data_IF_730181032483
#
_entry.id   IF_730181032483
#
_cell.length_a   1.000
_cell.length_b   1.000
_cell.length_c   1.000
_cell.angle_alpha   90.00
_cell.angle_beta   90.00
_cell.angle_gamma   90.00
#
_symmetry.space_group_name_H-M   'P 1'
#
loop_
_entity.id
_entity.type
_entity.pdbx_description
1 polymer ?
#
# COMPACT_ATOMS: atom_id res chain seq x y z
N UNK A 1 34.23 -25.89 -75.96
CA UNK A 1 34.47 -26.93 -74.55
C UNK A 1 35.07 -24.93 -74.14
N UNK A 2 33.69 -25.15 -73.31
CA UNK A 2 33.74 -23.33 -72.49
C UNK A 2 34.91 -23.92 -71.20
N UNK A 3 35.61 -22.76 -70.69
CA UNK A 3 35.55 -21.39 -70.16
C UNK A 3 35.14 -21.69 -68.52
N UNK A 4 36.17 -20.65 -68.06
CA UNK A 4 36.03 -20.52 -66.23
C UNK A 4 35.42 -19.26 -65.91
N UNK A 5 35.50 -19.37 -64.51
CA UNK A 5 34.71 -18.58 -63.49
C UNK A 5 33.63 -19.00 -62.84
N UNK A 6 33.09 -18.34 -61.45
CA UNK A 6 33.92 -18.12 -60.39
C UNK A 6 33.23 -17.63 -58.99
N UNK A 7 33.64 -17.08 -58.11
CA UNK A 7 33.37 -17.22 -56.73
C UNK A 7 31.94 -16.29 -56.29
N UNK A 8 31.39 -17.12 -54.87
CA UNK A 8 30.65 -16.27 -54.28
C UNK A 8 29.33 -15.79 -54.49
N UNK A 9 28.08 -16.76 -53.41
CA UNK A 9 27.49 -15.65 -52.54
C UNK A 9 26.35 -16.01 -51.91
N UNK A 10 26.96 -16.36 -50.55
CA UNK A 10 25.78 -15.95 -49.46
C UNK A 10 24.16 -17.00 -49.27
N UNK A 11 24.25 -18.04 -48.34
CA UNK A 11 23.31 -18.51 -47.59
C UNK A 11 23.01 -18.11 -46.14
N UNK A 12 23.60 -16.95 -46.11
CA UNK A 12 23.39 -16.41 -44.76
C UNK A 12 22.30 -15.70 -43.94
N UNK A 13 20.77 -15.68 -45.36
CA UNK A 13 19.82 -15.05 -44.86
C UNK A 13 18.93 -15.57 -43.89
N UNK A 14 18.68 -16.32 -43.70
CA UNK A 14 17.58 -17.59 -42.72
C UNK A 14 18.13 -17.87 -41.50
N UNK A 15 18.97 -17.94 -41.29
CA UNK A 15 19.78 -17.85 -39.64
C UNK A 15 19.31 -16.38 -38.97
N UNK A 16 19.98 -14.94 -39.73
CA UNK A 16 20.27 -13.96 -39.37
C UNK A 16 18.66 -13.28 -38.97
N UNK A 17 17.65 -13.89 -39.94
CA UNK A 17 16.19 -13.58 -39.72
C UNK A 17 15.96 -14.17 -38.93
N UNK A 18 16.29 -15.73 -38.48
CA UNK A 18 15.26 -16.01 -37.36
C UNK A 18 15.91 -15.51 -35.94
N UNK A 19 17.42 -15.26 -35.78
CA UNK A 19 18.25 -14.73 -34.69
C UNK A 19 17.85 -13.46 -34.58
N UNK A 20 16.90 -12.70 -35.54
CA UNK A 20 16.59 -11.26 -35.57
C UNK A 20 15.14 -11.24 -34.88
N UNK A 21 14.34 -12.15 -35.38
CA UNK A 21 12.41 -12.45 -35.47
C UNK A 21 13.04 -12.91 -33.63
N UNK A 22 14.00 -13.92 -32.88
CA UNK A 22 13.75 -13.96 -31.76
C UNK A 22 14.43 -13.18 -30.53
N UNK A 23 15.28 -12.18 -31.35
CA UNK A 23 16.07 -10.93 -30.91
C UNK A 23 14.94 -9.68 -30.42
N UNK A 24 14.11 -9.60 -31.51
CA UNK A 24 12.90 -8.42 -31.60
C UNK A 24 12.09 -9.24 -30.59
N UNK A 25 11.35 -10.21 -30.77
CA UNK A 25 10.06 -10.68 -29.97
C UNK A 25 11.07 -10.85 -28.73
N UNK A 26 12.04 -11.19 -28.23
CA UNK A 26 12.70 -11.48 -26.58
C UNK A 26 13.02 -9.73 -26.69
N UNK A 27 12.96 -8.84 -27.25
CA UNK A 27 13.22 -7.54 -27.25
C UNK A 27 12.00 -6.85 -26.95
N UNK A 28 11.25 -6.94 -27.76
CA UNK A 28 9.43 -6.82 -27.69
C UNK A 28 8.67 -7.26 -26.79
N UNK A 29 9.13 -8.83 -25.80
CA UNK A 29 8.69 -9.23 -24.60
C UNK A 29 9.49 -8.30 -23.67
N UNK A 30 10.73 -7.72 -23.82
CA UNK A 30 11.20 -7.13 -22.80
C UNK A 30 10.95 -5.28 -22.81
N UNK A 31 10.14 -4.90 -23.85
CA UNK A 31 9.99 -3.51 -23.86
C UNK A 31 8.14 -3.89 -23.53
N UNK A 32 7.09 -4.87 -23.21
CA UNK A 32 6.31 -4.93 -22.58
C UNK A 32 6.81 -5.02 -21.00
N UNK A 33 7.57 -5.17 -20.74
CA UNK A 33 8.28 -5.39 -19.43
C UNK A 33 8.71 -4.04 -18.53
N UNK A 34 7.78 -3.95 -18.07
CA UNK A 34 8.10 -3.01 -16.66
C UNK A 34 7.94 -1.28 -17.61
N UNK A 35 6.41 -0.84 -17.64
CA UNK A 35 5.83 0.36 -17.60
C UNK A 35 6.04 0.88 -16.41
N UNK A 36 6.98 2.12 -16.29
CA UNK A 36 7.62 2.62 -14.68
C UNK A 36 6.60 3.23 -14.35
N UNK A 37 5.79 3.18 -12.86
CA UNK A 37 4.63 4.14 -12.75
C UNK A 37 5.10 4.49 -11.18
N UNK A 38 4.53 6.37 -11.14
CA UNK A 38 4.92 6.84 -9.91
C UNK A 38 4.25 6.61 -8.99
N UNK A 39 4.26 6.70 -7.61
CA UNK A 39 3.48 6.73 -6.70
C UNK A 39 2.98 8.68 -6.12
N UNK A 40 2.13 8.56 -6.01
CA UNK A 40 1.58 9.78 -6.00
C UNK A 40 0.39 9.88 -4.31
N UNK A 41 0.41 10.69 -3.51
CA UNK A 41 -0.80 10.70 -2.38
C UNK A 41 -1.49 12.18 -2.92
N UNK A 42 -2.30 11.94 -3.70
CA UNK A 42 -3.75 13.28 -3.84
C UNK A 42 -3.69 14.11 -2.26
N UNK A 43 -3.17 15.12 -1.83
CA UNK A 43 -3.54 16.17 -0.71
C UNK A 43 -5.09 16.97 -1.46
N UNK A 44 -5.46 16.61 -0.35
CA UNK A 44 -6.99 17.27 -0.83
C UNK A 44 -7.11 18.98 -0.50
N UNK A 45 -5.95 19.23 -1.25
CA UNK A 45 -6.30 20.99 -1.18
C UNK A 45 -6.48 21.33 -2.81
N UNK A 46 -7.99 21.76 -2.49
CA UNK A 46 -8.70 22.47 -3.24
C UNK A 46 -8.15 23.78 -3.79
N UNK A 47 -7.59 23.62 -4.18
CA UNK A 47 -7.15 25.27 -4.60
C UNK A 47 -8.41 26.00 -4.77
N UNK A 48 -9.11 27.60 -4.73
CA UNK A 48 -10.13 27.93 -5.73
C UNK A 48 -10.14 28.32 -6.67
N UNK A 49 -8.22 27.69 -7.12
CA UNK A 49 -8.03 28.27 -8.70
C UNK A 49 -8.29 26.48 -9.16
N UNK A 50 -8.82 26.62 -10.43
CA UNK A 50 -9.17 24.52 -10.80
C UNK A 50 -7.86 23.74 -11.22
N UNK A 51 -6.66 24.59 -10.84
CA UNK A 51 -5.53 23.87 -11.41
C UNK A 51 -4.31 23.15 -10.69
N UNK A 52 -4.47 23.00 -9.30
CA UNK A 52 -3.46 22.86 -8.30
C UNK A 52 -4.06 22.08 -7.24
N UNK A 53 -4.24 20.43 -7.55
CA UNK A 53 -4.14 19.47 -6.62
C UNK A 53 -2.96 19.12 -6.26
N UNK A 54 -2.66 19.73 -4.94
CA UNK A 54 -1.07 19.52 -4.77
C UNK A 54 -1.12 17.52 -4.81
N UNK A 55 -0.13 17.23 -5.21
CA UNK A 55 0.05 16.00 -5.59
C UNK A 55 1.68 15.63 -5.52
N UNK A 56 1.80 15.13 -4.26
CA UNK A 56 2.83 14.50 -3.53
C UNK A 56 3.27 13.09 -4.21
N UNK A 57 4.32 13.16 -4.86
CA UNK A 57 5.30 12.26 -5.34
C UNK A 57 6.34 11.66 -4.36
N UNK A 58 5.85 10.10 -4.11
CA UNK A 58 6.54 9.73 -2.72
C UNK A 58 7.40 8.58 -3.22
N UNK A 59 7.70 7.89 -4.61
CA UNK A 59 8.58 7.22 -5.09
C UNK A 59 8.33 7.34 -6.56
N UNK A 60 9.49 6.83 -7.36
CA UNK A 60 9.83 6.56 -8.61
C UNK A 60 9.42 5.23 -9.48
N UNK A 61 9.26 5.03 -10.55
CA UNK A 61 9.40 4.56 -11.47
C UNK A 61 9.34 2.46 -10.90
N UNK A 62 8.04 2.26 -10.83
CA UNK A 62 7.76 0.92 -9.96
C UNK A 62 7.29 -0.04 -11.44
N UNK A 63 7.75 -1.56 -11.40
CA UNK A 63 6.85 -2.34 -12.80
C UNK A 63 5.84 -2.78 -12.31
N UNK A 64 4.79 -2.50 -13.75
CA UNK A 64 3.40 -2.24 -13.39
C UNK A 64 2.83 -4.04 -13.53
N UNK A 65 3.87 -4.43 -14.36
CA UNK A 65 3.39 -6.11 -13.89
C UNK A 65 3.54 -7.01 -13.05
N UNK A 66 4.55 -6.78 -12.10
CA UNK A 66 4.18 -7.51 -10.55
C UNK A 66 3.30 -6.63 -9.77
N UNK A 67 3.25 -5.59 -9.90
CA UNK A 67 2.06 -4.82 -9.26
C UNK A 67 0.67 -5.41 -9.21
N UNK A 68 0.54 -5.76 -10.83
CA UNK A 68 -1.42 -5.90 -11.38
C UNK A 68 -1.27 -7.47 -10.66
N UNK A 69 -0.36 -8.05 -10.85
CA UNK A 69 -0.67 -9.87 -10.69
C UNK A 69 -0.53 -9.89 -9.36
N UNK A 70 0.24 -9.02 -8.07
CA UNK A 70 -0.23 -9.60 -6.80
C UNK A 70 -1.32 -8.94 -5.93
N UNK A 71 -1.40 -7.38 -6.54
CA UNK A 71 -2.43 -6.70 -6.03
C UNK A 71 -3.60 -5.82 -6.80
N UNK A 72 -5.09 -6.90 -7.07
CA UNK A 72 -5.67 -6.77 -7.39
C UNK A 72 -6.53 -5.32 -7.51
N UNK A 73 -6.81 -4.80 -6.70
CA UNK A 73 -7.49 -3.16 -6.60
C UNK A 73 -6.14 -2.16 -6.74
N UNK A 74 -5.15 -2.26 -7.26
CA UNK A 74 -3.86 -1.73 -7.62
C UNK A 74 -4.29 -0.55 -8.75
N UNK A 75 -5.14 -1.49 -9.76
CA UNK A 75 -5.77 -0.77 -10.88
C UNK A 75 -6.77 0.43 -10.35
N UNK A 76 -7.43 0.24 -9.87
CA UNK A 76 -8.57 1.32 -9.00
C UNK A 76 -7.44 2.77 -8.82
N UNK A 77 -6.50 2.41 -8.36
CA UNK A 77 -5.47 3.69 -8.07
C UNK A 77 -4.97 3.86 -9.28
N UNK A 78 -4.79 3.43 -10.20
CA UNK A 78 -3.96 3.83 -11.38
C UNK A 78 -4.69 4.92 -12.33
N UNK A 79 -3.77 6.07 -12.84
CA UNK A 79 -4.26 7.27 -13.34
C UNK A 79 -4.68 6.55 -15.03
N UNK A 80 -5.46 7.27 -15.55
CA UNK A 80 -6.24 6.72 -16.90
C UNK A 80 -4.72 6.37 -18.03
N UNK A 81 -3.80 7.37 -17.84
CA UNK A 81 -2.52 6.85 -18.96
C UNK A 81 -1.78 6.21 -17.97
N UNK A 82 -2.24 5.26 -17.15
CA UNK A 82 -1.20 4.07 -16.19
C UNK A 82 0.18 4.72 -16.24
N UNK A 83 0.17 6.15 -15.87
CA UNK A 83 1.31 6.53 -15.80
C UNK A 83 1.85 6.71 -14.34
N UNK A 84 0.90 6.44 -13.34
CA UNK A 84 1.19 7.06 -11.75
C UNK A 84 -0.27 6.40 -10.97
N UNK A 85 0.05 5.76 -9.36
CA UNK A 85 -0.46 5.08 -8.87
C UNK A 85 -1.00 6.39 -7.48
N UNK A 86 -2.18 6.57 -7.33
CA UNK A 86 -2.67 8.07 -6.93
C UNK A 86 -3.45 7.43 -6.07
N UNK A 87 -3.20 7.31 -4.49
CA UNK A 87 -3.87 7.07 -3.11
C UNK A 87 -4.09 8.33 -2.71
N UNK A 88 -5.47 8.13 -1.47
CA UNK A 88 -5.51 9.20 -0.79
C UNK A 88 -4.75 9.44 0.26
N UNK A 89 -4.34 11.11 0.65
CA UNK A 89 -3.73 11.59 1.68
C UNK A 89 -4.79 11.28 2.76
N UNK A 90 -3.97 10.96 3.86
CA UNK A 90 -4.84 10.38 4.99
C UNK A 90 -3.78 9.70 6.30
N UNK A 91 -3.79 10.66 6.84
CA UNK A 91 -2.97 10.26 8.55
C UNK A 91 -2.77 8.55 8.77
N UNK A 92 -4.15 7.82 8.29
CA UNK A 92 -4.48 6.87 8.32
C UNK A 92 -3.01 5.67 7.48
N UNK A 93 -2.85 6.65 6.40
CA UNK A 93 -2.27 6.41 5.10
C UNK A 93 -1.08 6.38 5.32
N UNK A 94 0.21 5.26 5.81
CA UNK A 94 1.55 5.72 5.91
C UNK A 94 2.18 5.15 4.12
N UNK A 95 2.62 6.30 4.01
CA UNK A 95 3.39 6.47 2.52
C UNK A 95 4.39 5.73 2.91
N UNK A 96 5.09 5.71 3.39
CA UNK A 96 6.85 5.05 3.78
C UNK A 96 6.88 3.51 3.68
N UNK A 97 5.32 3.30 4.55
CA UNK A 97 4.94 1.44 4.72
C UNK A 97 4.41 1.61 3.46
N UNK A 98 3.46 1.80 2.51
CA UNK A 98 3.33 1.69 1.55
C UNK A 98 3.94 1.15 0.36
N UNK A 99 5.16 2.52 0.12
CA UNK A 99 6.47 1.85 -0.71
C UNK A 99 7.09 0.93 -0.66
N UNK A 100 7.50 0.76 0.75
CA UNK A 100 7.99 -0.10 0.92
C UNK A 100 7.30 -1.74 0.71
N UNK A 101 6.66 -1.91 1.29
CA UNK A 101 5.25 -2.94 0.59
C UNK A 101 5.34 -3.33 -0.82
N UNK A 102 5.12 -2.09 -1.40
CA UNK A 102 5.10 -2.17 -2.51
C UNK A 102 6.46 -2.71 -3.20
N UNK A 103 8.03 -2.12 -2.94
CA UNK A 103 8.87 -2.60 -3.24
C UNK A 103 9.36 -4.43 -2.76
N UNK A 104 8.55 -4.51 -1.42
CA UNK A 104 8.42 -5.89 -1.67
C UNK A 104 7.45 -6.91 -2.37
N UNK A 105 6.88 -6.68 -2.99
CA UNK A 105 5.74 -7.20 -3.78
C UNK A 105 6.90 -7.67 -5.19
N UNK A 106 7.54 -6.17 -5.42
CA UNK A 106 8.24 -6.34 -6.93
C UNK A 106 9.58 -7.89 -6.53
N UNK A 107 10.21 -7.45 -5.30
CA UNK A 107 11.21 -8.61 -5.36
C UNK A 107 10.60 -9.46 -5.07
N UNK A 108 9.66 -9.64 -4.11
CA UNK A 108 9.54 -11.34 -3.87
C UNK A 108 8.65 -11.82 -5.24
N UNK A 109 7.64 -10.91 -6.47
CA UNK A 109 7.79 -11.20 -7.64
C UNK A 109 8.89 -11.59 -8.86
N UNK A 110 10.04 -11.06 -8.16
CA UNK A 110 11.50 -11.30 -9.36
C UNK A 110 12.03 -12.54 -9.39
N UNK A 111 11.87 -12.98 -7.55
CA UNK A 111 12.34 -14.45 -6.92
C UNK A 111 11.48 -15.73 -7.20
N UNK A 112 9.68 -15.34 -7.60
CA UNK A 112 9.38 -16.32 -8.40
C UNK A 112 8.49 -17.01 -6.70
N UNK A 113 8.30 -15.99 -5.73
CA UNK A 113 7.67 -16.13 -4.82
C UNK A 113 6.15 -15.18 -4.75
N UNK A 114 5.77 -16.21 -3.62
CA UNK A 114 4.40 -15.40 -3.95
C UNK A 114 4.50 -14.67 -2.30
N UNK A 115 3.71 -13.21 -2.58
CA UNK A 115 4.05 -12.51 -1.79
C UNK A 115 3.58 -12.89 -0.42
N UNK A 116 4.62 -12.90 0.56
CA UNK A 116 4.62 -13.31 2.46
C UNK A 116 4.72 -11.99 3.08
N UNK A 117 4.07 -12.28 3.91
CA UNK A 117 4.31 -11.29 4.95
C UNK A 117 5.13 -12.35 6.36
N UNK A 118 6.22 -11.85 6.73
CA UNK A 118 6.57 -12.80 7.87
C UNK A 118 5.72 -12.36 9.45
N UNK A 119 4.23 -12.33 9.49
CA UNK A 119 3.68 -11.88 10.48
C UNK A 119 3.85 -11.79 11.94
N UNK A 120 4.83 -12.86 12.03
CA UNK A 120 6.03 -13.25 13.08
C UNK A 120 6.99 -12.23 13.78
N UNK A 121 6.99 -11.35 12.32
CA UNK A 121 8.57 -10.69 12.53
C UNK A 121 8.09 -9.67 13.30
N UNK A 122 6.64 -9.36 13.02
CA UNK A 122 6.08 -7.65 13.00
C UNK A 122 5.71 -7.19 14.35
N UNK A 123 6.19 -5.72 14.50
CA UNK A 123 6.10 -5.82 16.32
C UNK A 123 4.61 -5.24 16.10
N UNK A 124 4.46 -6.20 17.34
CA UNK A 124 3.30 -6.07 18.17
C UNK A 124 2.07 -4.63 18.27
N UNK A 125 2.67 -3.43 17.98
CA UNK A 125 2.25 -2.32 17.24
C UNK A 125 0.91 -2.07 17.14
N UNK A 126 0.13 -1.79 17.79
CA UNK A 126 -1.55 -1.79 16.99
C UNK A 126 -1.61 -0.74 16.02
N UNK A 127 -0.83 0.43 16.48
CA UNK A 127 -0.79 1.37 15.19
C UNK A 127 0.02 0.85 14.32
N UNK A 128 0.90 0.32 13.71
CA UNK A 128 1.91 0.16 12.72
C UNK A 128 0.59 -0.82 12.17
N UNK A 129 0.73 -2.18 13.11
CA UNK A 129 -0.82 -3.19 12.04
C UNK A 129 -2.08 -2.45 11.84
N UNK A 130 -2.56 -1.72 12.28
CA UNK A 130 -3.91 -1.13 11.73
C UNK A 130 -3.09 -0.43 10.64
N UNK A 131 -2.15 0.55 10.55
CA UNK A 131 -1.55 1.03 9.02
C UNK A 131 -1.49 0.15 8.03
N UNK A 132 -0.94 -0.96 8.46
CA UNK A 132 -0.28 -2.15 7.17
C UNK A 132 -1.52 -2.79 7.04
N UNK A 133 -2.59 -3.31 7.83
CA UNK A 133 -4.33 -3.64 7.56
C UNK A 133 -4.72 -2.58 6.69
N UNK A 134 -4.99 -1.39 6.63
CA UNK A 134 -5.26 -0.33 5.66
C UNK A 134 -4.90 -0.71 4.40
N UNK A 135 -3.39 -0.63 4.07
CA UNK A 135 -2.45 -0.89 3.13
C UNK A 135 -2.60 -1.95 2.72
N UNK A 136 -3.26 -3.58 2.40
CA UNK A 136 -3.32 -4.47 2.55
C UNK A 136 -4.89 -4.84 1.97
N UNK A 137 -6.12 -3.98 2.69
CA UNK A 137 -7.00 -3.78 2.03
C UNK A 137 -6.99 -2.86 0.80
N UNK A 138 -6.73 -2.02 0.92
CA UNK A 138 -6.60 -0.45 -0.21
C UNK A 138 -5.97 -1.53 -1.29
N UNK A 139 -4.76 -2.43 -1.51
CA UNK A 139 -4.05 -3.24 -2.17
C UNK A 139 -5.07 -4.71 -2.94
N UNK A 140 -6.19 -5.31 -1.89
CA UNK A 140 -7.01 -5.94 -1.94
C UNK A 140 -6.58 -7.56 -1.77
N UNK A 141 -5.76 -6.93 -0.85
CA UNK A 141 -4.70 -8.61 -0.83
C UNK A 141 -5.94 -8.96 0.79
N UNK A 142 -6.56 -9.41 0.17
CA UNK A 142 -7.73 -10.19 1.54
C UNK A 142 -7.73 -10.95 2.42
N UNK A 143 -6.68 -12.27 1.98
CA UNK A 143 -5.99 -13.21 3.05
C UNK A 143 -4.70 -12.32 3.90
N UNK A 144 -4.16 -11.46 3.34
CA UNK A 144 -3.12 -11.07 4.58
C UNK A 144 -3.76 -10.01 5.26
N UNK A 145 -4.49 -9.34 4.53
CA UNK A 145 -5.48 -8.51 5.62
C UNK A 145 -6.14 -9.01 6.37
N UNK A 146 -6.94 -9.96 6.18
CA UNK A 146 -7.28 -11.18 7.44
C UNK A 146 -6.32 -11.34 8.85
N UNK A 147 -4.79 -12.17 7.91
CA UNK A 147 -4.30 -12.31 8.98
C UNK A 147 -3.88 -11.45 9.88
N UNK A 148 -3.49 -9.96 9.28
CA UNK A 148 -3.03 -9.03 10.03
C UNK A 148 -4.01 -8.48 11.04
N UNK A 149 -5.58 -8.89 10.75
CA UNK A 149 -6.89 -8.14 11.60
C UNK A 149 -7.09 -9.93 12.97
N UNK A 150 -6.70 -10.71 12.80
CA UNK A 150 -6.40 -11.56 13.55
C UNK A 150 -5.56 -11.02 15.03
N UNK A 151 -4.51 -11.16 14.71
CA UNK A 151 -2.68 -10.08 14.82
C UNK A 151 -3.12 -9.18 15.94
N UNK A 152 -3.97 -8.30 15.22
CA UNK A 152 -4.53 -6.86 15.79
C UNK A 152 -5.85 -6.79 17.26
N UNK A 153 -6.49 -7.82 16.77
CA UNK A 153 -7.23 -8.69 17.76
C UNK A 153 -6.60 -8.91 19.11
N UNK A 154 -5.31 -9.71 19.00
CA UNK A 154 -4.35 -10.32 20.00
C UNK A 154 -3.56 -9.07 20.37
N UNK A 155 -3.31 -8.50 19.84
CA UNK A 155 -2.54 -7.12 19.92
C UNK A 155 -2.89 -6.03 21.18
N UNK A 156 -4.26 -5.59 20.81
CA UNK A 156 -5.30 -5.02 21.65
C UNK A 156 -5.43 -5.80 22.88
N UNK A 157 -5.60 -7.12 23.00
CA UNK A 157 -5.99 -7.80 24.11
C UNK A 157 -4.69 -8.06 25.00
N UNK A 158 -3.56 -8.68 24.78
CA UNK A 158 -2.58 -9.16 25.30
C UNK A 158 -1.58 -7.48 25.40
N UNK A 159 -1.43 -6.91 24.51
CA UNK A 159 -0.73 -5.64 24.72
C UNK A 159 -1.34 -3.91 25.52
N UNK A 160 -0.25 -3.07 25.83
CA UNK A 160 -0.52 -2.29 26.34
C UNK A 160 -1.25 -1.06 25.68
N UNK A 161 -2.24 -0.68 25.84
CA UNK A 161 -3.35 0.38 24.92
C UNK A 161 -2.36 1.58 25.76
N UNK A 162 -2.18 2.44 24.89
CA UNK A 162 -1.26 3.79 25.57
C UNK A 162 -2.36 4.86 25.16
N UNK A 163 -1.69 5.92 25.70
CA UNK A 163 -2.99 7.40 25.23
C UNK A 163 -1.90 7.56 23.97
N UNK A 164 -0.94 7.29 23.40
CA UNK A 164 -0.37 7.68 21.72
C UNK A 164 -1.89 6.43 21.02
N UNK A 165 -1.69 5.56 21.34
CA UNK A 165 -2.51 4.51 20.39
C UNK A 165 -4.09 5.30 20.81
N UNK A 166 -4.39 6.00 21.26
CA UNK A 166 -6.18 6.28 21.83
C UNK A 166 -5.92 7.18 20.84
N UNK A 167 -4.72 8.66 20.83
CA UNK A 167 -5.26 9.77 20.64
C UNK A 167 -5.11 9.56 18.47
N UNK A 168 -4.19 8.92 18.41
CA UNK A 168 -3.72 8.49 16.76
C UNK A 168 -5.19 7.87 16.01
N UNK A 169 -5.90 6.65 17.09
CA UNK A 169 -6.68 6.07 16.43
C UNK A 169 -7.92 6.64 16.20
N UNK A 170 -8.10 7.48 17.31
CA UNK A 170 -9.31 8.82 17.08
C UNK A 170 -9.12 10.01 16.52
N UNK A 171 -7.85 10.55 16.06
CA UNK A 171 -7.73 11.55 15.56
C UNK A 171 -7.76 11.01 13.94
N UNK A 172 -7.53 9.78 13.74
CA UNK A 172 -7.31 9.00 12.36
C UNK A 172 -8.84 8.65 11.44
N UNK A 173 -9.39 8.48 12.71
CA UNK A 173 -10.56 7.36 12.43
C UNK A 173 -12.00 8.15 13.06
N UNK A 174 -12.08 8.80 14.25
CA UNK A 174 -13.43 8.91 15.08
C UNK A 174 -13.49 10.05 14.65
N UNK A 175 -13.80 11.13 14.00
CA UNK A 175 -14.46 11.59 13.14
C UNK A 175 -14.67 12.07 11.58
N UNK A 176 -15.67 11.75 11.31
CA UNK A 176 -16.15 12.44 9.93
C UNK A 176 -15.75 14.09 10.18
N UNK A 177 -14.55 14.67 9.75
CA UNK A 177 -14.83 16.23 9.89
C UNK A 177 -15.79 17.08 8.96
N UNK A 178 -16.76 17.24 9.73
CA UNK A 178 -17.98 18.20 8.53
C UNK A 178 -17.68 19.18 8.73
N UNK A 179 -16.63 20.11 8.29
CA UNK A 179 -16.55 20.61 7.75
C UNK A 179 -16.65 21.21 6.27
N UNK A 180 -17.95 22.45 6.09
CA UNK A 180 -18.32 22.36 4.81
C UNK A 180 -17.68 21.77 3.47
N UNK A 181 -17.70 20.89 3.07
CA UNK A 181 -17.49 20.37 1.29
C UNK A 181 -16.61 19.42 1.54
N UNK A 182 -15.53 18.80 2.30
CA UNK A 182 -14.67 17.91 2.51
C UNK A 182 -14.88 16.23 3.34
N UNK A 183 -15.47 15.72 2.25
CA UNK A 183 -14.85 14.03 2.89
C UNK A 183 -13.51 13.86 3.15
N UNK A 184 -12.86 13.48 3.83
CA UNK A 184 -11.33 12.91 4.21
C UNK A 184 -11.84 11.51 3.62
N UNK A 185 -10.77 10.80 3.26
CA UNK A 185 -11.07 9.22 2.81
C UNK A 185 -10.67 8.78 3.79
N UNK A 186 -11.71 7.31 4.56
CA UNK A 186 -11.43 7.00 5.52
C UNK A 186 -11.26 5.69 5.22
N UNK A 187 -10.93 5.00 6.04
CA UNK A 187 -10.22 3.27 5.77
C UNK A 187 -12.11 2.75 5.97
N UNK A 188 -11.72 1.30 5.19
CA UNK A 188 -13.33 0.81 5.28
C UNK A 188 -13.58 -0.19 6.46
N UNK A 189 -12.47 -0.58 7.46
CA UNK A 189 -12.78 -0.90 8.32
C UNK A 189 -12.45 -0.02 9.70
N UNK A 190 -12.63 1.10 10.15
CA UNK A 190 -12.45 2.55 10.63
C UNK A 190 -13.16 1.90 12.10
N UNK A 191 -14.40 1.37 11.84
CA UNK A 191 -15.42 1.40 12.74
C UNK A 191 -14.57 0.36 13.66
N UNK A 192 -14.44 -0.78 13.10
CA UNK A 192 -13.68 -1.70 13.44
C UNK A 192 -12.25 -1.50 14.72
N UNK A 193 -11.49 -0.78 14.17
CA UNK A 193 -10.21 -0.03 15.11
C UNK A 193 -10.62 0.61 15.97
N UNK A 194 -11.70 1.33 15.85
CA UNK A 194 -12.23 2.06 17.17
C UNK A 194 -12.87 1.28 18.26
N UNK A 195 -13.71 -0.01 17.75
CA UNK A 195 -14.26 -0.81 18.51
C UNK A 195 -12.73 -1.71 19.21
N UNK A 196 -11.98 -1.97 18.86
CA UNK A 196 -10.47 -3.10 18.81
C UNK A 196 -10.26 -1.68 20.10
N UNK A 197 -9.90 -0.63 20.05
CA UNK A 197 -9.46 -0.08 21.16
C UNK A 197 -10.18 0.52 21.70
N UNK A 198 -11.68 0.49 21.51
CA UNK A 198 -12.11 0.52 22.96
C UNK A 198 -12.33 -0.56 23.83
N UNK A 199 -12.26 -1.78 23.28
CA UNK A 199 -12.20 -2.92 24.02
C UNK A 199 -11.21 -3.15 24.92
N UNK A 200 -9.97 -2.94 24.22
CA UNK A 200 -8.45 -3.00 24.91
C UNK A 200 -8.00 -2.09 25.78
N UNK A 201 -9.20 -0.67 25.64
CA UNK A 201 -9.07 0.17 27.07
C UNK A 201 -10.19 -0.11 27.96
N UNK A 202 -11.22 -0.86 27.84
CA UNK A 202 -12.33 -1.19 28.99
C UNK A 202 -11.31 -3.11 29.79
N UNK A 203 -11.12 -3.71 28.88
CA UNK A 203 -10.15 -4.75 29.21
C UNK A 203 -8.87 -4.85 30.14
N UNK A 204 -7.84 -3.54 29.43
CA UNK A 204 -7.09 -3.22 30.24
C UNK A 204 -7.06 -2.21 31.66
N UNK A 205 -8.42 -1.55 31.69
CA UNK A 205 -8.83 -0.96 32.98
C UNK A 205 -9.47 -2.14 34.05
N UNK A 206 -10.00 -3.13 33.72
CA UNK A 206 -10.81 -4.25 34.16
C UNK A 206 -10.05 -5.10 34.72
N UNK A 207 -8.80 -5.27 34.18
CA UNK A 207 -7.51 -5.78 35.23
C UNK A 207 -6.25 -5.27 35.46
N UNK A 208 -6.62 -3.61 35.90
CA UNK A 208 -5.98 -2.88 36.11
C UNK A 208 -4.52 -2.73 35.72
N UNK A 209 -4.41 -3.01 34.51
CA UNK A 209 -3.08 -2.78 33.54
C UNK A 209 -3.63 -1.33 33.44
N UNK A 210 -4.41 -0.51 32.74
CA UNK A 210 -4.33 0.66 32.14
C UNK A 210 -3.30 1.70 32.60
N UNK A 211 -2.84 1.96 31.50
CA UNK A 211 -1.71 3.31 31.64
C UNK A 211 -2.51 4.55 32.57
N UNK A 212 -1.43 4.89 32.60
CA UNK A 212 -2.04 5.77 34.09
C UNK A 212 -2.27 7.24 33.30
N UNK A 213 -1.52 7.47 32.28
CA UNK A 213 -1.66 9.04 31.32
C UNK A 213 -2.75 8.92 30.52
N UNK A 214 -3.80 7.57 30.47
CA UNK A 214 -4.31 7.45 29.50
C UNK A 214 -5.91 7.45 30.82
N UNK A 215 -5.44 7.00 32.00
CA UNK A 215 -6.21 6.91 32.85
C UNK A 215 -7.23 8.25 33.19
N UNK A 216 -5.65 9.54 33.73
CA UNK A 216 -6.02 10.55 33.44
C UNK A 216 -6.94 11.33 32.21
N UNK A 217 -6.10 10.63 31.31
CA UNK A 217 -7.46 11.70 30.20
C UNK A 217 -8.50 11.62 30.33
N UNK A 218 -9.29 9.56 30.47
CA UNK A 218 -10.12 9.53 30.59
C UNK A 218 -11.22 9.98 31.72
N UNK A 219 -10.61 10.17 32.66
CA UNK A 219 -11.19 10.95 33.83
C UNK A 219 -11.52 12.18 33.60
N UNK A 220 -10.59 12.56 32.94
CA UNK A 220 -10.47 14.53 32.74
C UNK A 220 -11.48 14.35 31.56
N UNK A 221 -11.75 13.97 30.49
CA UNK A 221 -12.31 14.14 29.24
C UNK A 221 -14.55 13.93 30.06
N UNK A 222 -14.69 12.78 30.71
CA UNK A 222 -15.71 12.49 31.61
C UNK A 222 -16.06 13.74 32.15
N UNK A 223 -15.09 14.56 32.93
CA UNK A 223 -15.25 15.70 33.71
C UNK A 223 -15.85 17.01 32.93
N UNK A 224 -15.56 16.86 31.77
CA UNK A 224 -15.68 17.78 30.92
C UNK A 224 -17.44 17.64 30.35
N UNK A 225 -18.08 16.69 30.00
CA UNK A 225 -19.13 16.07 29.68
C UNK A 225 -20.54 16.19 30.18
N UNK A 226 -20.15 16.18 31.88
CA UNK A 226 -20.60 16.29 32.84
C UNK A 226 -20.91 17.48 33.37
#
# INVERSE_FOLDING_TARGET
MNIFCGEHLSDDTTKETSILNEQTQSSQRRLERQIPIDIVLQSSHTSPYPHTSHTRTIGSSLPWLPLKAAAPKLIDHLTPCATSLVFPSSPALDAHLLVNFLALIISQHETGSAPALDLASLPPDPVSLIKLHIILELLGLERLAGGVLEWLWTAFAEGPVTLEHVVWILGSMGEERMGWGRREWVPRSRELYVQMMAWGVLNADWEGRLDEQLRVFLVREEGRRS
#
